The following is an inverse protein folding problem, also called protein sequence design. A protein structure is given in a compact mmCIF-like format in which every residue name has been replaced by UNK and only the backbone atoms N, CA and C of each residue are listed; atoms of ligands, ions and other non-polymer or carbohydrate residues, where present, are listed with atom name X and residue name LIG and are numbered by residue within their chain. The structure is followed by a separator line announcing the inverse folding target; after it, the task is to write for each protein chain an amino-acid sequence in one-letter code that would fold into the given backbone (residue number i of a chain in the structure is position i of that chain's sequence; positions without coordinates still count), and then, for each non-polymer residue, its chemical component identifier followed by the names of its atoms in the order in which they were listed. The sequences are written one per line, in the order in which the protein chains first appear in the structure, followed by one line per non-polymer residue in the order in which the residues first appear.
data_IF_064864937987
#
_entry.id   IF_064864937987
#
_cell.length_a   1.000
_cell.length_b   1.000
_cell.length_c   1.000
_cell.angle_alpha   90.00
_cell.angle_beta   90.00
_cell.angle_gamma   90.00
#
_symmetry.space_group_name_H-M   'P 1'
#
loop_
_entity.id
_entity.type
_entity.pdbx_description
1 polymer ?
#
# COMPACT_ATOMS: atom_id res chain seq x y z
N UNK A 1 2.08 -33.89 23.43
CA UNK A 1 2.17 -33.21 24.89
C UNK A 1 0.77 -32.53 25.55
N UNK A 2 -0.08 -32.51 26.45
CA UNK A 2 -0.97 -31.85 26.51
C UNK A 2 -0.64 -30.40 27.02
N UNK A 3 -1.06 -29.37 26.25
CA UNK A 3 -0.82 -27.96 26.16
C UNK A 3 -1.81 -27.40 25.90
N UNK A 4 -1.99 -25.97 26.14
CA UNK A 4 -3.29 -25.00 25.66
C UNK A 4 -3.20 -25.27 23.71
N UNK A 5 -4.13 -24.75 23.16
CA UNK A 5 -4.37 -24.90 22.12
C UNK A 5 -5.43 -23.59 21.49
N UNK A 6 -5.57 -23.17 20.35
CA UNK A 6 -6.55 -22.58 20.15
C UNK A 6 -7.93 -23.79 19.53
N UNK A 7 -8.87 -23.50 19.42
CA UNK A 7 -10.32 -24.21 18.80
C UNK A 7 -10.82 -23.20 18.30
N UNK A 8 -11.65 -23.24 16.86
CA UNK A 8 -12.28 -22.41 16.22
C UNK A 8 -13.42 -23.06 15.93
N UNK A 9 -14.92 -22.90 16.42
CA UNK A 9 -15.93 -22.81 16.39
C UNK A 9 -16.39 -22.78 14.88
N UNK A 10 -16.75 -23.49 14.21
CA UNK A 10 -17.13 -23.46 12.58
C UNK A 10 -18.45 -22.80 12.73
N UNK A 11 -19.55 -23.31 13.51
CA UNK A 11 -20.87 -22.34 13.05
C UNK A 11 -21.34 -21.30 13.53
N UNK A 12 -19.79 -20.71 14.35
CA UNK A 12 -19.72 -19.39 14.64
C UNK A 12 -19.21 -18.32 13.90
N UNK A 13 -18.16 -19.14 13.51
CA UNK A 13 -17.59 -18.40 12.38
C UNK A 13 -17.93 -17.74 10.96
N UNK A 14 -17.91 -16.52 10.82
CA UNK A 14 -18.62 -15.49 9.86
C UNK A 14 -17.56 -15.62 8.51
N UNK A 15 -16.41 -15.76 8.85
CA UNK A 15 -15.34 -15.89 7.32
C UNK A 15 -14.58 -14.23 7.29
N UNK A 16 -14.81 -13.92 8.57
CA UNK A 16 -14.15 -12.36 8.28
C UNK A 16 -12.65 -12.23 8.41
N UNK A 17 -12.18 -13.25 8.73
CA UNK A 17 -10.42 -13.56 8.13
C UNK A 17 -9.16 -12.53 9.26
N UNK A 18 -10.39 -12.03 10.07
CA UNK A 18 -9.35 -11.04 11.44
C UNK A 18 -8.53 -11.54 12.17
N UNK A 19 -9.05 -13.09 12.73
CA UNK A 19 -8.15 -14.18 13.27
C UNK A 19 -6.49 -14.54 12.57
N UNK A 20 -6.97 -14.90 11.32
CA UNK A 20 -5.83 -14.76 10.83
C UNK A 20 -4.70 -14.00 10.23
N UNK A 21 -4.82 -12.77 10.60
CA UNK A 21 -4.34 -11.54 10.47
C UNK A 21 -3.78 -11.17 11.41
N UNK A 22 -4.43 -11.80 12.59
CA UNK A 22 -3.68 -11.26 14.18
C UNK A 22 -3.12 -12.50 14.45
N UNK A 23 -2.70 -13.40 14.03
CA UNK A 23 -1.60 -14.61 14.25
C UNK A 23 -0.62 -14.06 13.65
N UNK A 24 -0.01 -14.33 14.76
CA UNK A 24 2.02 -13.72 14.50
C UNK A 24 2.22 -14.59 13.83
N UNK A 25 2.06 -16.09 14.32
CA UNK A 25 2.37 -17.68 13.83
C UNK A 25 2.10 -18.09 12.43
N UNK A 26 0.95 -17.42 11.89
CA UNK A 26 0.30 -17.73 10.68
C UNK A 26 -0.58 -19.32 11.06
N UNK A 27 -0.38 -19.61 12.49
CA UNK A 27 -1.31 -20.80 12.79
C UNK A 27 -2.73 -21.06 11.96
N UNK A 28 -3.02 -20.04 11.85
CA UNK A 28 -4.86 -20.05 11.35
C UNK A 28 -4.76 -19.55 9.66
N UNK A 29 -5.48 -19.71 8.98
CA UNK A 29 -5.57 -19.93 7.51
C UNK A 29 -7.42 -19.96 7.38
N UNK A 30 -7.63 -19.79 6.25
CA UNK A 30 -9.00 -19.60 5.76
C UNK A 30 -9.20 -20.99 4.87
N UNK A 31 -10.19 -21.84 5.32
CA UNK A 31 -10.99 -23.19 4.64
C UNK A 31 -12.07 -22.71 4.29
N UNK A 32 -12.21 -23.34 3.14
CA UNK A 32 -13.50 -23.07 2.68
C UNK A 32 -14.41 -21.66 2.98
N UNK A 33 -13.97 -20.43 3.08
CA UNK A 33 -14.56 -19.31 3.39
C UNK A 33 -14.33 -19.28 5.26
N UNK A 34 -13.97 -20.28 6.42
CA UNK A 34 -14.25 -20.12 7.45
C UNK A 34 -12.49 -20.01 7.97
N UNK A 35 -12.30 -19.99 8.67
CA UNK A 35 -11.08 -19.61 9.74
C UNK A 35 -10.47 -21.22 10.06
N UNK A 36 -9.82 -21.71 10.01
CA UNK A 36 -9.08 -22.73 10.63
C UNK A 36 -8.29 -23.04 11.39
N UNK A 37 -7.57 -23.70 12.32
CA UNK A 37 -6.00 -23.89 12.78
C UNK A 37 -5.72 -24.65 11.51
N UNK A 38 -4.68 -24.59 10.84
CA UNK A 38 -4.05 -25.40 10.03
C UNK A 38 -2.74 -26.55 10.43
N UNK A 39 -2.32 -25.70 11.75
CA UNK A 39 -0.93 -26.73 12.38
C UNK A 39 -0.94 -26.59 13.78
N UNK A 40 -1.16 -27.32 14.43
CA UNK A 40 -1.08 -27.48 16.08
C UNK A 40 0.60 -26.93 16.68
N UNK A 41 1.25 -27.10 15.93
CA UNK A 41 2.57 -27.17 16.11
C UNK A 41 2.82 -25.51 16.23
N UNK A 42 2.10 -24.58 15.14
CA UNK A 42 2.13 -23.80 14.53
C UNK A 42 1.65 -22.43 15.77
N UNK A 43 0.71 -23.24 16.33
CA UNK A 43 0.22 -22.42 17.61
C UNK A 43 1.02 -22.24 18.87
N UNK A 44 1.28 -20.83 19.42
CA UNK A 44 1.94 -20.86 20.49
C UNK A 44 1.23 -20.45 21.82
N UNK A 45 0.00 -20.77 21.49
CA UNK A 45 -1.09 -20.71 22.59
C UNK A 45 -1.47 -19.18 23.53
N UNK A 46 -0.73 -17.94 22.55
CA UNK A 46 -0.82 -16.80 23.45
C UNK A 46 -2.15 -16.20 23.00
N UNK A 47 -2.75 -16.49 22.05
CA UNK A 47 -4.32 -16.03 21.65
C UNK A 47 -4.36 -14.69 21.55
N UNK A 48 -3.70 -14.00 20.67
CA UNK A 48 -3.80 -12.25 19.94
C UNK A 48 -5.15 -12.75 18.91
N UNK A 49 -5.56 -14.03 18.70
CA UNK A 49 -6.35 -14.53 17.73
C UNK A 49 -7.97 -14.33 18.25
N UNK A 50 -8.09 -14.27 19.83
CA UNK A 50 -9.34 -14.40 20.71
C UNK A 50 -9.78 -12.83 20.79
N UNK A 51 -9.11 -11.96 21.21
CA UNK A 51 -10.04 -10.69 20.76
C UNK A 51 -10.25 -10.12 20.23
N UNK A 52 -9.80 -10.53 18.66
CA UNK A 52 -10.46 -9.86 17.43
C UNK A 52 -11.79 -10.50 16.69
N UNK A 53 -11.59 -11.48 17.65
CA UNK A 53 -12.64 -12.76 16.90
C UNK A 53 -14.10 -11.86 16.99
N UNK A 54 -15.12 -10.90 16.43
CA UNK A 54 -16.18 -10.39 16.45
C UNK A 54 -17.28 -11.17 16.80
N UNK A 55 -17.40 -12.62 16.00
CA UNK A 55 -18.58 -13.71 16.77
C UNK A 55 -18.04 -14.79 17.82
N UNK A 56 -17.01 -14.54 18.71
CA UNK A 56 -16.65 -15.41 19.90
C UNK A 56 -15.87 -16.90 19.05
N UNK A 57 -16.26 -16.96 17.97
CA UNK A 57 -15.72 -18.07 17.66
C UNK A 57 -14.33 -19.26 17.84
N UNK A 58 -13.55 -18.11 18.49
CA UNK A 58 -12.00 -19.10 19.34
C UNK A 58 -12.08 -18.97 20.63
N UNK A 59 -11.90 -20.76 21.05
CA UNK A 59 -11.45 -20.35 22.19
C UNK A 59 -10.19 -21.58 22.23
N UNK A 60 -9.87 -21.65 23.68
CA UNK A 60 -8.46 -22.66 24.19
C UNK A 60 -9.26 -23.92 24.62
N UNK A 61 -8.42 -24.78 23.79
CA UNK A 61 -8.44 -26.43 24.65
C UNK A 61 -7.28 -26.88 24.93
N UNK A 62 -7.35 -27.37 26.20
CA UNK A 62 -6.45 -28.49 26.62
C UNK A 62 -6.19 -29.50 26.03
N UNK A 63 -5.74 -29.65 24.91
CA UNK A 63 -5.43 -31.47 24.21
C UNK A 63 -4.51 -31.86 24.30
N UNK A 64 -4.28 -33.37 24.12
CA UNK A 64 -2.93 -33.60 23.42
C UNK A 64 -2.39 -32.84 21.79
N UNK A 65 -1.34 -32.30 21.90
CA UNK A 65 -1.20 -31.52 20.57
C UNK A 65 0.56 -31.71 20.51
N UNK A 66 0.99 -31.82 19.43
CA UNK A 66 2.40 -31.62 18.94
C UNK A 66 3.06 -30.36 19.95
N UNK A 67 4.30 -30.19 19.85
CA UNK A 67 5.00 -29.52 20.52
C UNK A 67 5.00 -28.12 19.79
N UNK A 68 4.99 -26.49 20.40
CA UNK A 68 5.65 -25.62 19.38
C UNK A 68 6.94 -25.82 19.10
N UNK A 69 6.53 -25.56 17.08
CA UNK A 69 7.76 -25.82 16.33
C UNK A 69 8.20 -24.18 16.03
N UNK A 70 8.98 -23.47 17.14
CA UNK A 70 9.43 -21.71 16.26
C UNK A 70 10.39 -22.44 14.85
N UNK A 71 10.88 -23.15 14.82
CA UNK A 71 11.65 -23.22 13.44
C UNK A 71 10.74 -23.74 12.17
N UNK A 72 9.81 -24.80 12.26
CA UNK A 72 8.62 -24.72 11.42
C UNK A 72 8.55 -23.34 11.47
N UNK A 73 7.72 -22.54 12.07
CA UNK A 73 6.94 -21.55 11.78
C UNK A 73 7.93 -20.29 11.07
N UNK A 74 9.22 -20.42 11.11
CA UNK A 74 9.89 -19.22 10.63
C UNK A 74 10.50 -19.71 9.35
N UNK A 75 10.59 -21.27 9.30
CA UNK A 75 10.80 -21.58 8.09
C UNK A 75 9.02 -21.14 7.05
N UNK A 76 7.94 -21.64 7.38
CA UNK A 76 7.26 -21.15 6.59
C UNK A 76 6.37 -19.52 6.59
N UNK A 77 6.82 -18.89 7.75
CA UNK A 77 7.45 -17.71 6.92
C UNK A 77 7.93 -16.94 5.95
N UNK A 78 9.28 -17.92 6.08
CA UNK A 78 10.13 -17.30 4.98
C UNK A 78 9.62 -17.57 3.63
N UNK A 79 9.02 -19.29 3.77
CA UNK A 79 8.84 -19.66 2.64
C UNK A 79 7.39 -18.96 1.57
N UNK A 80 6.57 -18.19 2.35
CA UNK A 80 5.90 -17.26 2.17
C UNK A 80 6.07 -15.87 1.90
N UNK A 81 7.21 -15.18 2.72
CA UNK A 81 7.64 -13.80 1.84
C UNK A 81 8.19 -14.43 0.88
N UNK A 82 8.55 -15.72 -0.04
CA UNK A 82 9.21 -16.01 -1.10
C UNK A 82 8.14 -15.90 -2.58
N UNK A 83 6.92 -16.04 -1.92
CA UNK A 83 6.08 -16.39 -2.57
C UNK A 83 5.15 -15.15 -2.56
N UNK A 84 5.35 -13.97 -2.87
CA UNK A 84 4.54 -12.91 -3.28
C UNK A 84 3.66 -13.43 -4.58
N UNK A 85 2.05 -14.06 -4.04
CA UNK A 85 1.66 -14.36 -4.92
C UNK A 85 1.18 -13.59 -6.15
N UNK A 86 1.71 -12.81 -6.13
CA UNK A 86 1.22 -11.64 -7.17
C UNK A 86 2.24 -11.46 -8.46
N UNK A 87 2.45 -12.29 -9.19
CA UNK A 87 3.12 -12.27 -10.53
C UNK A 87 3.28 -11.34 -10.74
N UNK A 88 2.68 -10.20 -10.34
CA UNK A 88 2.80 -8.53 -10.95
C UNK A 88 3.88 -8.28 -11.85
N UNK A 89 4.46 -7.45 -12.29
CA UNK A 89 6.04 -7.02 -13.20
C UNK A 89 6.35 -6.05 -12.10
N UNK A 90 5.21 -5.33 -11.34
CA UNK A 90 5.54 -4.52 -10.10
C UNK A 90 6.75 -4.79 -8.57
N UNK A 91 6.39 -5.97 -8.82
CA UNK A 91 7.03 -6.84 -7.96
C UNK A 91 8.36 -7.92 -8.33
N UNK A 92 8.94 -8.14 -9.75
CA UNK A 92 10.12 -8.95 -10.21
C UNK A 92 10.84 -7.55 -9.94
N UNK A 93 11.94 -8.37 -9.54
CA UNK A 93 13.38 -7.96 -9.28
C UNK A 93 14.04 -7.94 -10.68
N UNK A 94 14.60 -6.92 -10.93
CA UNK A 94 15.38 -6.90 -12.34
C UNK A 94 16.65 -5.70 -12.25
N UNK A 95 17.43 -5.74 -13.00
CA UNK A 95 18.49 -4.96 -12.63
C UNK A 95 18.07 -3.78 -13.72
N UNK A 96 17.99 -2.68 -13.68
CA UNK A 96 17.92 -1.30 -14.72
C UNK A 96 19.16 -1.00 -15.60
N UNK A 97 19.07 -1.18 -16.68
CA UNK A 97 20.33 -0.46 -18.17
C UNK A 97 20.14 0.63 -17.56
N UNK A 98 21.45 1.31 -17.00
CA UNK A 98 21.67 2.30 -16.94
C UNK A 98 21.65 3.06 -18.29
N UNK A 99 21.34 4.34 -18.72
CA UNK A 99 21.10 5.01 -20.02
C UNK A 99 22.62 5.08 -20.35
N UNK A 100 23.53 5.34 -20.98
CA UNK A 100 24.86 5.98 -21.29
C UNK A 100 24.75 7.28 -21.29
N UNK A 101 25.46 7.97 -20.28
CA UNK A 101 25.51 9.08 -20.15
C UNK A 101 25.37 10.09 -21.47
N UNK A 102 24.51 10.95 -21.56
CA UNK A 102 24.37 11.96 -23.20
C UNK A 102 26.22 12.57 -22.66
N UNK A 103 26.62 12.82 -23.82
CA UNK A 103 28.37 13.51 -23.79
C UNK A 103 27.89 14.88 -22.42
N UNK A 104 28.42 14.71 -21.26
CA UNK A 104 29.23 15.64 -20.63
C UNK A 104 28.63 17.68 -20.85
N UNK A 105 27.39 17.64 -20.55
CA UNK A 105 26.70 18.90 -20.49
C UNK A 105 26.70 19.62 -19.23
N UNK A 106 27.77 20.58 -18.87
CA UNK A 106 27.74 21.24 -17.63
C UNK A 106 27.54 20.45 -15.85
N UNK A 107 28.53 21.10 -15.15
CA UNK A 107 28.63 20.58 -13.73
C UNK A 107 27.32 20.57 -13.26
N UNK A 108 26.71 19.36 -12.71
CA UNK A 108 25.94 19.13 -12.18
C UNK A 108 25.52 20.30 -10.72
N UNK A 109 24.76 21.28 -11.18
CA UNK A 109 24.68 22.24 -9.95
C UNK A 109 23.73 21.42 -8.81
N UNK A 110 24.01 21.16 -7.74
CA UNK A 110 23.24 21.09 -6.73
C UNK A 110 21.76 21.03 -6.62
N UNK A 111 20.77 20.38 -7.05
CA UNK A 111 19.37 20.54 -7.29
C UNK A 111 19.26 20.72 -6.15
N UNK A 112 18.31 21.80 -5.62
CA UNK A 112 17.20 21.95 -4.29
C UNK A 112 16.20 21.30 -4.25
N UNK A 113 15.52 20.76 -3.25
CA UNK A 113 14.11 20.56 -3.18
C UNK A 113 13.00 21.39 -3.43
N UNK A 114 12.02 21.05 -4.36
CA UNK A 114 11.27 21.92 -4.93
C UNK A 114 9.81 21.96 -4.08
N UNK A 115 10.52 21.05 -3.04
CA UNK A 115 8.83 20.63 -1.93
C UNK A 115 8.85 21.51 -1.48
N UNK A 116 7.31 21.95 -0.79
CA UNK A 116 6.84 23.23 -0.61
C UNK A 116 5.82 22.93 0.90
N UNK A 117 5.58 21.90 1.24
CA UNK A 117 5.18 21.56 1.98
C UNK A 117 5.35 20.14 2.69
N UNK A 118 4.61 20.01 3.82
CA UNK A 118 5.11 18.91 5.03
C UNK A 118 3.83 18.36 5.67
N UNK A 119 3.34 17.45 5.64
CA UNK A 119 3.34 15.94 5.25
C UNK A 119 3.02 16.07 3.68
N UNK A 120 3.83 15.03 2.74
CA UNK A 120 3.75 14.27 1.77
C UNK A 120 2.32 13.37 1.10
N UNK A 121 2.60 12.37 2.50
CA UNK A 121 1.83 11.03 2.35
C UNK A 121 0.12 11.29 2.79
N UNK A 122 -0.65 11.15 1.73
CA UNK A 122 -2.24 11.34 1.48
C UNK A 122 -2.59 10.91 3.08
N UNK A 123 -2.13 10.30 3.67
CA UNK A 123 -2.57 9.57 5.20
C UNK A 123 -2.73 10.67 5.68
N UNK A 124 -1.70 11.18 5.95
CA UNK A 124 -0.73 12.52 7.09
C UNK A 124 -1.87 13.64 6.99
N UNK A 125 -1.56 13.96 5.20
CA UNK A 125 -2.47 15.65 4.98
C UNK A 125 -3.17 15.83 5.61
N UNK A 126 -3.62 17.16 6.36
CA UNK A 126 -4.98 17.27 7.16
C UNK A 126 -5.65 18.33 5.39
N UNK A 127 -6.63 17.69 5.17
CA UNK A 127 -7.66 18.41 4.36
C UNK A 127 -7.92 19.82 4.33
N UNK A 128 -7.87 20.20 5.19
CA UNK A 128 -7.91 21.34 5.62
C UNK A 128 -6.65 22.72 5.72
N UNK A 129 -5.70 21.67 5.06
CA UNK A 129 -4.42 22.56 5.34
C UNK A 129 -4.56 23.51 4.27
N UNK A 130 -3.99 25.15 5.04
CA UNK A 130 -3.98 26.29 4.60
C UNK A 130 -3.08 26.25 3.02
N UNK A 131 -2.09 25.52 2.66
CA UNK A 131 -1.28 25.67 1.51
C UNK A 131 -2.13 25.04 0.56
N UNK A 132 -3.29 24.01 0.71
CA UNK A 132 -3.92 22.84 -0.37
C UNK A 132 -4.99 24.32 -1.32
N UNK A 133 -5.48 25.71 -0.41
CA UNK A 133 -6.14 26.33 -1.07
C UNK A 133 -5.37 27.15 -2.30
N UNK A 134 -6.33 27.43 -3.41
CA UNK A 134 -5.73 27.75 -4.80
C UNK A 134 -4.47 27.03 -4.98
N UNK A 135 -4.31 25.59 -4.94
CA UNK A 135 -3.17 25.17 -5.52
C UNK A 135 -3.43 24.12 -6.71
N UNK A 136 -2.22 23.49 -7.44
CA UNK A 136 -2.00 22.79 -7.63
C UNK A 136 -1.36 21.16 -7.31
N UNK A 137 -2.18 20.40 -7.38
CA UNK A 137 -2.13 18.80 -6.78
C UNK A 137 -1.11 18.32 -7.91
N UNK A 138 -0.07 17.62 -7.28
CA UNK A 138 0.52 16.30 -7.54
C UNK A 138 0.08 15.07 -6.58
N UNK A 139 -0.70 14.45 -7.18
CA UNK A 139 -1.01 13.15 -6.70
C UNK A 139 0.23 12.01 -7.16
N UNK A 140 1.15 11.41 -6.87
CA UNK A 140 1.91 10.47 -7.08
C UNK A 140 2.03 9.04 -6.61
N UNK A 141 2.56 8.11 -7.28
CA UNK A 141 2.87 7.18 -6.05
C UNK A 141 4.20 6.90 -5.71
N UNK A 142 3.94 6.63 -4.71
CA UNK A 142 5.63 6.62 -4.15
C UNK A 142 6.96 6.15 -5.15
N UNK A 143 6.77 5.07 -6.29
CA UNK A 143 8.08 4.66 -6.27
C UNK A 143 8.62 5.42 -7.85
N UNK A 144 7.77 7.10 -8.34
CA UNK A 144 7.89 7.96 -8.97
C UNK A 144 8.93 8.38 -8.95
N UNK A 145 8.81 8.75 -7.89
CA UNK A 145 10.57 9.98 -7.63
C UNK A 145 11.50 9.38 -7.62
N UNK A 146 11.91 8.08 -7.10
CA UNK A 146 13.00 7.42 -7.46
C UNK A 146 12.81 6.88 -9.17
N UNK A 147 12.04 6.69 -9.93
CA UNK A 147 12.36 6.11 -10.85
C UNK A 147 12.69 7.25 -12.00
N UNK A 148 11.99 8.34 -11.93
CA UNK A 148 12.53 9.47 -12.89
C UNK A 148 13.13 10.59 -11.54
N UNK A 149 14.33 10.79 -12.63
CA UNK A 149 15.71 11.86 -12.01
C UNK A 149 15.09 13.07 -11.78
N UNK A 150 14.47 13.80 -12.95
CA UNK A 150 14.56 14.86 -12.75
C UNK A 150 12.54 15.16 -11.95
N UNK A 151 12.19 14.71 -10.98
CA UNK A 151 11.18 14.57 -10.47
C UNK A 151 10.65 15.87 -9.75
N UNK A 152 11.87 16.68 -9.04
CA UNK A 152 11.18 17.43 -8.45
C UNK A 152 11.14 18.61 -9.29
N UNK A 153 12.26 19.12 -10.24
CA UNK A 153 12.11 20.27 -11.17
C UNK A 153 10.47 19.96 -12.35
N UNK A 154 10.21 18.79 -12.41
CA UNK A 154 9.33 18.17 -13.31
C UNK A 154 7.72 18.40 -12.88
N UNK A 155 8.12 18.09 -11.81
CA UNK A 155 6.46 17.06 -11.25
C UNK A 155 6.33 18.17 -9.83
N UNK A 156 7.02 18.12 -9.03
CA UNK A 156 7.10 18.84 -7.53
C UNK A 156 6.81 20.22 -7.96
N UNK A 157 7.75 21.15 -8.51
CA UNK A 157 8.02 22.51 -8.79
C UNK A 157 6.64 23.29 -8.70
N UNK A 158 5.81 24.06 -8.03
CA UNK A 158 4.41 24.74 -8.10
C UNK A 158 3.54 23.76 -7.86
N UNK A 159 3.79 22.63 -6.97
CA UNK A 159 2.75 22.01 -6.80
C UNK A 159 2.63 21.46 -5.41
N UNK A 160 1.85 21.29 -4.76
CA UNK A 160 1.62 20.93 -3.58
C UNK A 160 1.58 18.83 -3.62
N UNK A 161 2.19 18.38 -3.29
CA UNK A 161 2.50 16.84 -3.34
C UNK A 161 2.15 15.88 -2.38
N UNK A 162 1.20 14.83 -2.80
CA UNK A 162 0.71 14.13 -2.46
C UNK A 162 1.20 12.76 -2.78
N UNK A 163 1.71 11.99 -2.20
CA UNK A 163 2.29 10.56 -2.24
C UNK A 163 1.88 9.19 -1.77
N UNK A 164 1.87 8.23 -2.17
CA UNK A 164 0.97 7.20 -1.60
C UNK A 164 0.91 5.69 -2.67
N UNK A 165 0.92 4.72 -1.65
CA UNK A 165 1.14 3.36 -2.36
C UNK A 165 -0.32 2.89 -2.31
N UNK A 166 -1.20 2.38 -3.18
CA UNK A 166 -2.19 1.76 -3.20
C UNK A 166 -2.41 -0.07 -3.03
N UNK A 167 -0.76 -0.47 -3.12
CA UNK A 167 -0.39 -1.98 -2.59
C UNK A 167 -0.15 -1.90 -1.83
N UNK A 168 0.36 -0.95 -0.68
CA UNK A 168 1.34 -1.30 0.50
C UNK A 168 -0.09 -0.65 1.50
N UNK A 169 -0.58 0.71 1.40
CA UNK A 169 -1.25 1.46 2.13
C UNK A 169 -2.27 0.52 3.04
N UNK A 170 -2.87 -0.53 1.75
CA UNK A 170 -4.62 -0.76 2.38
C UNK A 170 -5.45 0.18 2.46
N UNK A 171 -5.60 1.40 1.97
CA UNK A 171 -6.07 2.22 2.24
C UNK A 171 -6.85 2.94 0.96
N UNK A 172 -8.11 3.50 1.12
CA UNK A 172 -9.06 3.72 -0.24
C UNK A 172 -8.53 5.44 -0.35
N UNK A 173 -7.85 5.88 -0.82
CA UNK A 173 -7.31 7.51 -1.33
C UNK A 173 -8.46 8.02 -1.58
N UNK A 174 -9.42 7.48 -2.66
CA UNK A 174 -10.42 8.47 -2.90
C UNK A 174 -11.37 9.05 -1.51
N UNK A 175 -11.42 8.56 -0.51
CA UNK A 175 -12.17 9.09 0.29
C UNK A 175 -11.44 10.81 0.54
N UNK A 176 -10.36 10.45 1.37
CA UNK A 176 -9.58 11.61 1.70
C UNK A 176 -9.31 12.73 0.70
N UNK A 177 -9.24 12.18 -0.76
CA UNK A 177 -8.52 13.23 -1.79
C UNK A 177 -10.14 13.60 -2.25
N UNK A 178 -11.22 13.23 -2.46
CA UNK A 178 -12.59 13.76 -2.12
C UNK A 178 -12.53 15.32 -1.45
N UNK A 179 -12.41 14.78 0.48
CA UNK A 179 -12.55 15.73 1.32
C UNK A 179 -11.55 16.65 0.74
N UNK A 180 -10.43 16.43 0.55
CA UNK A 180 -9.41 17.30 0.12
C UNK A 180 -9.74 18.65 -1.22
N UNK A 181 -10.78 17.77 -2.23
CA UNK A 181 -11.16 18.89 -3.28
C UNK A 181 -12.53 19.14 -3.03
N UNK A 182 -13.15 18.48 -1.92
CA UNK A 182 -14.30 19.37 -1.12
C UNK A 182 -13.92 20.81 -0.48
N UNK A 183 -13.34 20.59 0.07
CA UNK A 183 -12.84 21.98 1.23
C UNK A 183 -11.63 22.84 0.79
N UNK A 184 -11.21 22.44 -0.63
CA UNK A 184 -10.24 23.63 -1.27
C UNK A 184 -10.66 24.39 -2.82
N UNK A 185 -9.95 25.22 -3.36
CA UNK A 185 -10.18 25.48 -4.28
C UNK A 185 -8.91 25.19 -5.05
N UNK A 186 -8.76 23.49 -5.73
CA UNK A 186 -7.62 23.12 -6.36
C UNK A 186 -7.85 23.08 -7.80
N UNK A 187 -6.48 24.20 -8.84
CA UNK A 187 -6.70 24.80 -9.88
C UNK A 187 -6.43 23.14 -10.98
N UNK A 188 -5.80 22.61 -10.43
CA UNK A 188 -5.38 21.10 -11.13
C UNK A 188 -4.84 20.14 -10.23
N UNK A 189 -4.97 18.64 -10.85
CA UNK A 189 -4.97 17.62 -10.62
C UNK A 189 -3.77 17.24 -11.50
N UNK A 190 -2.41 16.65 -11.16
CA UNK A 190 -1.33 15.76 -11.56
C UNK A 190 -1.52 14.46 -11.23
N UNK A 191 -1.70 13.55 -11.80
CA UNK A 191 -1.22 12.31 -11.17
C UNK A 191 -0.36 10.99 -11.74
N UNK A 192 0.73 10.96 -11.00
CA UNK A 192 2.12 10.31 -11.99
C UNK A 192 2.15 8.95 -10.59
N UNK A 193 2.21 7.94 -11.77
CA UNK A 193 1.71 6.80 -11.28
C UNK A 193 3.38 5.89 -12.47
N UNK A 194 3.22 4.56 -11.80
CA UNK A 194 4.43 3.80 -12.61
C UNK A 194 3.77 3.04 -13.67
N UNK A 195 4.31 2.70 -14.68
CA UNK A 195 3.62 1.58 -15.78
C UNK A 195 3.20 -0.11 -14.76
N UNK A 196 3.60 -0.21 -13.70
CA UNK A 196 3.25 -1.38 -13.51
C UNK A 196 1.86 -1.15 -12.39
N UNK A 197 0.89 -2.54 -12.56
CA UNK A 197 -0.59 -2.59 -12.53
C UNK A 197 -0.92 -2.12 -11.09
N UNK A 198 -0.11 -2.51 -10.07
CA UNK A 198 -0.46 -1.81 -8.71
C UNK A 198 -0.88 -0.43 -8.64
N UNK A 199 0.31 0.74 -9.57
CA UNK A 199 -0.18 1.95 -9.87
C UNK A 199 -1.42 2.67 -10.38
N UNK A 200 -2.25 1.51 -10.86
CA UNK A 200 -3.73 1.89 -11.65
C UNK A 200 -4.61 2.46 -10.34
N UNK A 201 -4.03 1.96 -9.18
CA UNK A 201 -5.22 2.21 -8.51
C UNK A 201 -4.89 4.00 -7.71
N UNK A 202 -3.96 4.13 -8.11
CA UNK A 202 -3.88 5.67 -7.83
C UNK A 202 -4.48 6.66 -8.68
N UNK A 203 -4.70 6.40 -10.17
CA UNK A 203 -5.36 6.94 -11.36
C UNK A 203 -6.89 6.75 -10.43
N UNK A 204 -7.00 5.60 -10.62
CA UNK A 204 -8.47 5.29 -10.05
C UNK A 204 -8.91 6.05 -8.61
N UNK A 205 -8.27 6.11 -7.62
CA UNK A 205 -8.79 6.86 -6.57
C UNK A 205 -9.11 8.60 -6.87
N UNK A 206 -8.23 8.83 -7.74
CA UNK A 206 -7.88 10.28 -8.07
C UNK A 206 -9.23 10.80 -9.04
N UNK A 207 -9.70 9.37 -9.85
CA UNK A 207 -11.00 9.94 -10.94
C UNK A 207 -12.36 9.42 -10.23
N UNK A 208 -12.28 8.71 -9.23
CA UNK A 208 -13.37 8.76 -8.46
C UNK A 208 -13.04 10.08 -6.83
N UNK A 209 -12.56 10.67 -6.96
CA UNK A 209 -12.69 11.80 -5.77
C UNK A 209 -13.01 13.06 -6.58
N UNK A 210 -12.48 13.03 -7.60
CA UNK A 210 -12.93 13.93 -9.24
C UNK A 210 -14.44 13.93 -9.08
N UNK A 211 -15.28 13.03 -9.34
CA UNK A 211 -16.53 12.33 -9.76
C UNK A 211 -16.70 13.14 -8.51
N UNK A 212 -16.57 12.38 -6.97
CA UNK A 212 -17.83 12.32 -5.86
C UNK A 212 -17.37 14.03 -5.40
N UNK A 213 -16.50 14.52 -5.65
CA UNK A 213 -16.50 16.09 -5.41
C UNK A 213 -17.42 17.02 -6.29
N UNK A 214 -17.77 16.65 -7.70
CA UNK A 214 -18.60 17.61 -8.15
C UNK A 214 -17.99 18.54 -8.70
N UNK A 215 -16.75 18.48 -8.55
CA UNK A 215 -15.99 20.03 -9.46
C UNK A 215 -15.58 19.31 -10.61
N UNK A 216 -16.15 20.27 -11.40
CA UNK A 216 -14.82 20.74 -12.94
C UNK A 216 -13.69 20.88 -12.43
N UNK A 217 -12.44 19.70 -12.69
CA UNK A 217 -11.02 20.39 -12.38
C UNK A 217 -10.45 19.91 -13.24
N UNK A 218 -9.25 20.58 -14.55
CA UNK A 218 -8.57 20.06 -15.33
C UNK A 218 -7.59 19.09 -14.12
N UNK A 219 -7.29 18.03 -14.74
CA UNK A 219 -6.32 16.64 -14.29
C UNK A 219 -5.40 15.89 -15.88
N UNK A 220 -4.99 15.52 -15.41
CA UNK A 220 -3.99 14.53 -16.14
C UNK A 220 -3.44 13.61 -15.28
N UNK A 221 -3.19 12.46 -16.30
CA UNK A 221 -2.64 11.50 -16.07
C UNK A 221 -0.94 11.31 -16.24
N UNK A 222 0.14 10.69 -15.80
CA UNK A 222 1.43 11.25 -16.47
C UNK A 222 1.79 9.51 -15.90
N UNK A 223 2.20 8.83 -16.94
CA UNK A 223 2.66 7.32 -17.07
C UNK A 223 4.28 6.93 -16.93
N UNK A 224 5.15 6.86 -15.96
CA UNK A 224 6.52 6.69 -16.24
C UNK A 224 6.75 5.07 -16.40
N UNK A 225 8.10 4.76 -16.92
CA UNK A 225 8.17 3.33 -16.94
C UNK A 225 9.36 2.95 -15.28
N UNK A 226 9.71 1.66 -15.14
CA UNK A 226 10.27 1.26 -14.41
C UNK A 226 11.90 2.01 -14.86
N UNK A 227 12.26 2.54 -16.07
CA UNK A 227 13.67 2.53 -16.71
C UNK A 227 13.86 4.32 -16.29
N UNK A 228 12.60 4.70 -15.81
CA UNK A 228 12.84 5.99 -15.73
C UNK A 228 12.20 6.94 -17.00
N UNK A 229 11.37 6.40 -17.46
CA UNK A 229 11.59 7.52 -19.18
C UNK A 229 9.53 7.59 -19.03
N UNK A 230 9.11 8.86 -19.63
CA UNK A 230 7.96 9.24 -19.59
C UNK A 230 7.27 8.09 -20.77
N UNK A 231 6.10 7.56 -20.36
CA UNK A 231 5.59 6.23 -21.37
C UNK A 231 3.91 7.18 -22.16
N UNK A 232 3.23 8.22 -21.13
CA UNK A 232 2.24 8.54 -21.56
C UNK A 232 1.69 10.04 -20.65
N UNK A 233 1.48 11.42 -21.37
CA UNK A 233 0.72 12.09 -20.77
C UNK A 233 -0.34 12.07 -21.13
N UNK A 234 -1.75 11.98 -20.32
CA UNK A 234 -2.80 12.39 -21.16
C UNK A 234 -3.93 13.36 -20.29
#
# INVERSE_FOLDING_TARGET
MFRKVITIDQEKCNGCGLCAQACHEQAIGMVDGKAALLRDDYCDGLGDCLPVCPTNAITFEVREAAAYDEAAVLANKASQEAELPCGCPGTQARLLHQQEPAPAQQAATPQNSELQQWPVQIKLVNPHAPYLQNSRLLVAADCTAFAYGDFHRKFIKNHITLIGCPKLDNEDYSRKLTEILLANDIKSVTVVRMEVPCCGGMEQAVRTALQQSGKIIPWQVVTISTDGQILEEI
#
